data_IF_280021275962
#
_entry.id   IF_280021275962
#
_cell.length_a   1.000
_cell.length_b   1.000
_cell.length_c   1.000
_cell.angle_alpha   90.00
_cell.angle_beta   90.00
_cell.angle_gamma   90.00
#
_symmetry.space_group_name_H-M   'P 1'
#
loop_
_entity.id
_entity.type
_entity.pdbx_description
1 polymer ?
#
# COMPACT_ATOMS: atom_id res chain seq x y z
N UNK A 1 10.35 -4.02 3.75
CA UNK A 1 11.59 -2.94 3.38
C UNK A 1 12.36 -2.43 4.04
N UNK A 2 11.64 -1.52 5.12
CA UNK A 2 13.07 -0.86 6.18
C UNK A 2 14.02 -1.57 6.57
N UNK A 3 14.01 -2.99 6.93
CA UNK A 3 15.13 -3.27 7.30
C UNK A 3 15.90 -4.14 6.30
N UNK A 4 15.16 -4.64 5.18
CA UNK A 4 16.41 -4.60 3.73
C UNK A 4 17.23 -3.13 3.30
N UNK A 5 16.73 -2.04 3.29
CA UNK A 5 17.13 -0.87 2.90
C UNK A 5 18.28 -0.43 3.69
N UNK A 6 18.26 -0.93 5.00
CA UNK A 6 19.47 -0.82 6.01
C UNK A 6 20.01 -1.66 6.01
N UNK A 7 20.01 -2.54 5.91
CA UNK A 7 20.97 -3.78 5.71
C UNK A 7 21.99 -3.54 3.80
N UNK A 8 21.06 -2.97 3.34
CA UNK A 8 21.50 -2.58 1.82
C UNK A 8 22.76 -1.24 2.29
N UNK A 9 22.37 -0.16 3.25
CA UNK A 9 23.31 0.96 3.63
C UNK A 9 24.71 0.20 4.55
N UNK A 10 24.52 -0.89 4.99
CA UNK A 10 26.05 -1.83 5.55
C UNK A 10 26.44 -2.74 4.40
N UNK A 11 26.07 -2.72 3.48
CA UNK A 11 26.66 -2.74 2.59
C UNK A 11 26.22 -4.65 1.82
N UNK A 12 25.63 -5.22 2.54
CA UNK A 12 24.75 -6.44 2.13
C UNK A 12 24.25 -6.24 0.77
N UNK A 13 23.66 -7.30 -0.07
CA UNK A 13 22.84 -7.16 -1.28
C UNK A 13 21.66 -8.37 -1.38
N UNK A 14 20.25 -7.63 -1.69
CA UNK A 14 19.39 -8.43 -2.09
C UNK A 14 19.35 -9.21 -2.89
N UNK A 15 19.39 -10.84 -3.34
CA UNK A 15 19.24 -11.76 -4.45
C UNK A 15 17.84 -12.16 -3.90
N UNK A 16 18.00 -12.65 -5.43
CA UNK A 16 15.99 -13.74 -5.64
C UNK A 16 16.26 -14.52 -5.60
N UNK A 17 16.01 -15.55 -4.83
CA UNK A 17 15.78 -17.11 -4.62
C UNK A 17 14.54 -17.67 -5.08
N UNK A 18 14.64 -18.22 -6.11
CA UNK A 18 13.49 -19.10 -6.83
C UNK A 18 13.11 -20.24 -5.76
N UNK A 19 13.37 -20.36 -4.95
CA UNK A 19 13.04 -22.22 -4.13
C UNK A 19 12.41 -21.52 -3.04
N UNK A 20 12.42 -20.17 -1.94
CA UNK A 20 11.78 -20.00 -1.21
C UNK A 20 10.43 -19.25 -1.44
N UNK A 21 9.99 -19.96 -1.18
CA UNK A 21 7.98 -20.02 -1.84
C UNK A 21 7.21 -19.82 -0.47
N UNK A 22 6.07 -19.36 -0.47
CA UNK A 22 5.54 -18.86 0.36
C UNK A 22 4.10 -18.84 -0.28
N UNK A 23 2.88 -19.53 0.40
CA UNK A 23 1.28 -19.41 0.33
C UNK A 23 1.03 -17.59 0.48
N UNK A 24 0.48 -17.02 -0.28
CA UNK A 24 -0.21 -15.67 0.47
C UNK A 24 -1.35 -15.65 -0.31
N UNK A 25 -2.09 -14.99 0.06
CA UNK A 25 -3.90 -14.70 -0.75
C UNK A 25 -4.38 -13.96 0.70
N UNK A 26 -5.26 -12.98 0.14
CA UNK A 26 -6.35 -12.12 0.60
C UNK A 26 -7.21 -11.74 -0.47
N UNK A 27 -8.31 -11.75 0.15
CA UNK A 27 -9.40 -11.25 -0.25
C UNK A 27 -10.42 -9.76 0.33
N UNK A 28 -9.42 -8.69 0.55
CA UNK A 28 -9.85 -7.69 0.95
C UNK A 28 -11.08 -7.00 0.51
N UNK A 29 -11.65 -6.49 1.37
CA UNK A 29 -12.98 -5.41 0.99
C UNK A 29 -12.18 -4.19 0.45
N UNK A 30 -13.34 -3.08 0.32
CA UNK A 30 -12.32 -1.84 -0.13
C UNK A 30 -12.21 -1.34 1.58
N UNK A 31 -12.68 -1.36 2.57
CA UNK A 31 -12.30 -0.82 3.56
C UNK A 31 -10.75 -1.12 4.20
N UNK A 32 -10.80 -2.63 4.34
CA UNK A 32 -9.60 -3.09 4.53
C UNK A 32 -8.50 -2.84 3.35
N UNK A 33 -8.69 -2.68 2.59
CA UNK A 33 -7.72 -1.64 1.73
C UNK A 33 -7.47 -0.59 1.76
N UNK A 34 -8.58 0.48 2.12
CA UNK A 34 -8.66 1.42 2.49
C UNK A 34 -7.01 1.48 4.27
N UNK A 35 -7.95 0.67 5.41
CA UNK A 35 -6.86 0.53 6.23
C UNK A 35 -5.85 -0.17 6.52
N UNK A 36 -5.44 -0.81 5.30
CA UNK A 36 -4.10 -0.96 4.86
C UNK A 36 -3.23 -0.25 4.92
N UNK A 37 -3.65 0.43 3.93
CA UNK A 37 -3.38 1.76 3.16
C UNK A 37 -2.83 2.75 3.95
N UNK A 38 -3.43 3.03 4.91
CA UNK A 38 -3.34 4.33 5.80
C UNK A 38 -2.43 3.96 6.93
N UNK A 39 -2.48 2.41 7.33
CA UNK A 39 -1.23 1.91 8.04
C UNK A 39 0.25 2.53 7.15
N UNK A 40 0.33 1.60 6.40
CA UNK A 40 1.44 1.90 5.50
C UNK A 40 1.34 3.55 4.89
N UNK A 41 0.99 4.39 4.86
CA UNK A 41 1.24 6.06 4.24
C UNK A 41 1.53 5.74 5.91
N UNK A 42 0.93 5.46 7.15
CA UNK A 42 1.84 6.30 8.59
C UNK A 42 2.96 5.81 8.76
N UNK A 43 3.36 4.52 7.90
CA UNK A 43 4.80 3.75 8.26
C UNK A 43 5.41 4.69 7.34
N UNK A 44 5.59 4.78 6.07
CA UNK A 44 6.20 5.73 5.52
C UNK A 44 6.55 6.71 5.44
N UNK A 45 5.53 7.74 6.54
CA UNK A 45 6.11 9.18 6.80
C UNK A 45 6.60 8.88 7.89
N UNK A 46 6.50 8.00 8.63
CA UNK A 46 7.43 7.78 9.96
C UNK A 46 9.13 7.49 9.88
N UNK A 47 9.24 6.59 7.99
CA UNK A 47 10.73 6.32 8.02
C UNK A 47 11.05 7.53 6.63
N UNK A 48 10.66 8.72 6.75
CA UNK A 48 10.72 9.25 5.52
C UNK A 48 12.53 9.41 4.72
N UNK A 49 13.14 8.99 5.68
CA UNK A 49 14.31 9.17 5.38
C UNK A 49 14.86 7.71 3.78
N UNK A 50 13.61 6.58 4.34
CA UNK A 50 13.87 5.59 3.39
C UNK A 50 12.80 5.91 1.96
N UNK A 51 11.61 6.33 2.45
CA UNK A 51 10.52 6.47 1.81
C UNK A 51 10.34 7.78 0.90
N UNK A 52 10.86 9.09 1.21
CA UNK A 52 10.44 10.04 0.29
C UNK A 52 11.53 10.21 -0.65
N UNK A 53 12.42 9.79 -1.06
CA UNK A 53 13.35 10.09 -1.91
C UNK A 53 12.39 8.59 -3.29
N UNK A 54 11.50 8.03 -2.74
CA UNK A 54 11.04 7.17 -4.21
C UNK A 54 9.68 7.27 -4.11
N UNK A 55 9.10 7.75 -5.27
CA UNK A 55 7.50 7.61 -5.43
C UNK A 55 6.85 6.28 -5.37
N UNK A 56 6.11 5.75 -5.06
CA UNK A 56 5.03 4.50 -5.86
C UNK A 56 3.94 4.95 -6.52
N UNK A 57 3.52 5.85 -6.45
CA UNK A 57 2.56 6.48 -7.20
C UNK A 57 2.19 6.57 -8.57
N UNK A 58 3.49 6.55 -9.27
CA UNK A 58 3.31 6.61 -10.72
C UNK A 58 3.53 5.43 -11.13
N UNK A 59 3.76 4.35 -10.53
CA UNK A 59 4.15 2.83 -10.86
C UNK A 59 3.10 2.48 -10.93
N UNK A 60 2.09 2.66 -9.37
CA UNK A 60 1.06 2.32 -9.31
C UNK A 60 -0.54 2.57 -10.26
N UNK A 61 -0.09 3.60 -10.67
CA UNK A 61 -1.23 4.24 -11.36
C UNK A 61 -0.97 3.57 -13.04
N UNK A 62 0.61 3.25 -13.46
CA UNK A 62 0.69 2.06 -14.89
C UNK A 62 0.53 1.09 -14.36
N UNK A 63 0.43 0.38 -13.34
CA UNK A 63 -0.23 -1.06 -13.30
C UNK A 63 -1.63 -0.58 -13.20
N UNK A 64 -2.42 0.41 -12.60
CA UNK A 64 -3.83 0.15 -12.80
C UNK A 64 -4.22 0.61 -14.01
N UNK A 65 -3.57 1.60 -14.90
CA UNK A 65 -4.05 1.49 -16.09
C UNK A 65 -3.82 0.28 -17.00
N UNK A 66 -3.11 -0.31 -16.94
CA UNK A 66 -2.40 -1.44 -17.13
C UNK A 66 -3.72 -2.82 -17.42
N UNK A 67 -4.11 -2.68 -15.58
CA UNK A 67 -4.88 -4.01 -15.33
C UNK A 67 -6.41 -3.60 -15.76
N UNK A 68 -6.60 -2.45 -15.85
CA UNK A 68 -8.11 -2.01 -16.33
C UNK A 68 -8.53 -2.27 -17.67
N UNK A 69 -7.08 -2.09 -18.69
CA UNK A 69 -7.03 -1.72 -20.52
C UNK A 69 -7.17 -3.43 -20.24
N UNK A 70 -6.81 -4.33 -19.39
CA UNK A 70 -6.90 -5.72 -19.68
C UNK A 70 -8.29 -6.45 -19.25
N UNK A 71 -8.61 -6.35 -17.96
CA UNK A 71 -9.88 -6.43 -17.40
C UNK A 71 -11.03 -5.76 -18.95
N UNK A 72 -11.21 -4.97 -19.28
CA UNK A 72 -12.17 -4.51 -20.23
C UNK A 72 -11.66 -4.97 -21.70
N UNK A 73 -10.60 -5.03 -21.95
CA UNK A 73 -10.44 -6.32 -23.44
C UNK A 73 -11.29 -7.49 -23.10
N UNK A 74 -10.92 -8.01 -22.02
CA UNK A 74 -11.73 -9.17 -21.76
C UNK A 74 -13.35 -9.50 -21.37
N UNK A 75 -13.79 -8.22 -21.40
CA UNK A 75 -15.26 -8.13 -21.35
C UNK A 75 -16.04 -7.81 -19.73
N UNK A 76 -14.90 -7.87 -19.03
CA UNK A 76 -14.93 -7.98 -17.84
C UNK A 76 -14.74 -6.66 -16.68
N UNK A 77 -16.18 -5.97 -17.49
CA UNK A 77 -16.70 -3.93 -17.52
C UNK A 77 -16.90 -4.17 -15.83
N UNK A 78 -17.29 -5.38 -15.14
CA UNK A 78 -17.89 -5.01 -13.43
C UNK A 78 -16.52 -5.12 -12.87
N UNK A 79 -15.61 -5.99 -12.54
CA UNK A 79 -14.46 -6.11 -12.22
C UNK A 79 -13.58 -5.08 -12.61
N UNK A 80 -13.47 -4.62 -13.49
CA UNK A 80 -12.89 -3.28 -13.97
C UNK A 80 -12.91 -2.21 -13.44
N UNK A 81 -14.62 -1.78 -12.71
CA UNK A 81 -15.17 -0.79 -12.11
C UNK A 81 -14.89 -1.30 -10.89
N UNK A 82 -14.94 -2.39 -9.84
CA UNK A 82 -14.73 -2.49 -8.65
C UNK A 82 -13.34 -2.49 -8.49
N UNK A 83 -11.89 -3.10 -9.49
CA UNK A 83 -11.00 -2.92 -9.43
C UNK A 83 -10.55 -1.39 -9.19
N UNK A 84 -11.14 -0.59 -9.83
CA UNK A 84 -11.08 1.11 -9.92
C UNK A 84 -11.16 1.65 -8.14
N UNK A 85 -12.32 1.11 -7.60
CA UNK A 85 -13.22 1.33 -6.53
C UNK A 85 -12.02 0.95 -5.46
N UNK A 86 -11.06 -0.03 -6.13
CA UNK A 86 -10.48 -0.50 -4.96
C UNK A 86 -9.09 0.08 -4.82
N UNK A 87 -8.71 0.82 -5.79
CA UNK A 87 -7.96 1.61 -6.32
C UNK A 87 -7.91 2.96 -5.51
N UNK A 88 -8.98 3.45 -5.70
CA UNK A 88 -9.67 5.06 -5.00
C UNK A 88 -8.83 4.38 -3.61
N UNK A 89 -10.13 3.39 -2.84
CA UNK A 89 -9.33 2.99 -1.27
C UNK A 89 -8.22 3.02 -0.75
N UNK A 90 -7.37 2.39 -1.90
CA UNK A 90 -5.88 2.56 -1.52
C UNK A 90 -5.51 3.86 -1.41
N UNK A 91 -5.54 4.70 -2.06
CA UNK A 91 -4.75 5.66 -2.12
C UNK A 91 -5.71 6.42 -1.39
N UNK A 92 -7.02 6.79 -1.27
CA UNK A 92 -7.23 7.72 -0.31
C UNK A 92 -6.76 7.52 1.01
N UNK A 93 -6.56 5.67 1.65
CA UNK A 93 -6.16 5.61 2.89
C UNK A 93 -4.51 5.83 2.77
N UNK A 94 -3.81 5.55 1.65
CA UNK A 94 -2.37 5.99 1.54
C UNK A 94 -2.38 7.82 1.83
N UNK A 95 -2.83 8.83 1.25
CA UNK A 95 -2.70 9.79 1.54
C UNK A 95 -3.35 10.76 2.63
N UNK A 96 -4.21 9.87 3.19
CA UNK A 96 -4.65 10.05 4.79
C UNK A 96 -3.47 9.73 5.32
N UNK A 97 -3.09 8.37 5.52
CA UNK A 97 -1.90 8.05 6.37
C UNK A 97 -0.41 9.23 6.32
N UNK A 98 -0.30 9.60 5.17
CA UNK A 98 0.86 10.26 4.89
C UNK A 98 1.05 11.68 5.85
N UNK A 99 -0.73 11.73 6.18
CA UNK A 99 -0.93 13.42 7.27
C UNK A 99 -1.76 12.62 8.27
N UNK A 100 -1.29 11.31 9.35
CA UNK A 100 -1.70 10.94 9.96
C UNK A 100 -2.03 11.76 11.23
N UNK A 101 -0.61 12.81 11.36
CA UNK A 101 -0.22 13.45 11.86
C UNK A 101 -0.80 14.32 12.37
N UNK A 102 -1.95 14.87 11.53
CA UNK A 102 -2.88 16.45 11.37
C UNK A 102 -4.08 15.48 11.80
N UNK A 103 -4.37 14.61 12.33
CA UNK A 103 -5.39 13.82 12.35
C UNK A 103 -5.93 13.71 13.83
N UNK A 104 -7.24 13.71 14.25
CA UNK A 104 -7.77 13.87 15.66
C UNK A 104 -7.04 12.08 15.80
N UNK A 105 -7.08 12.08 17.53
CA UNK A 105 -6.76 10.59 17.70
C UNK A 105 -8.18 9.97 17.44
N UNK A 106 -9.48 10.54 17.46
CA UNK A 106 -10.37 9.60 17.41
C UNK A 106 -10.73 9.03 15.61
N UNK A 107 -10.16 10.20 14.62
CA UNK A 107 -10.34 9.72 13.32
C UNK A 107 -9.24 8.51 13.00
N UNK A 108 -8.04 8.94 12.94
CA UNK A 108 -7.12 7.87 13.43
C UNK A 108 -7.55 6.82 13.70
N UNK A 109 -7.94 6.57 14.92
CA UNK A 109 -8.33 5.04 15.16
C UNK A 109 -9.73 4.33 14.68
N UNK A 110 -9.99 5.47 13.89
CA UNK A 110 -11.32 5.06 12.74
C UNK A 110 -10.43 4.44 11.25
N UNK A 111 -9.17 4.73 10.94
CA UNK A 111 -8.65 4.52 10.11
C UNK A 111 -7.28 3.48 9.84
N UNK A 112 -6.68 3.15 11.21
CA UNK A 112 -5.74 2.51 11.51
C UNK A 112 -6.38 0.96 11.10
N UNK A 113 -5.67 0.16 10.90
CA UNK A 113 -6.34 -1.96 10.68
C UNK A 113 -5.85 -2.35 12.56
N UNK A 114 -4.98 -1.46 12.81
CA UNK A 114 -3.69 -2.00 13.41
C UNK A 114 -3.82 -0.77 14.84
N UNK A 115 -4.90 -1.06 15.66
CA UNK A 115 -5.21 0.16 17.29
C UNK A 115 -4.47 -0.97 18.19
N UNK A 116 -3.47 -1.39 18.04
CA UNK A 116 -2.82 -1.77 19.53
C UNK A 116 -1.16 -1.07 19.00
N UNK A 117 -0.58 -0.61 17.88
CA UNK A 117 0.10 0.15 17.51
C UNK A 117 0.32 1.50 18.03
N UNK A 118 -0.82 1.92 18.55
CA UNK A 118 -1.13 3.03 19.12
C UNK A 118 -2.06 3.44 20.36
N UNK A 119 -1.68 2.62 21.09
CA UNK A 119 -2.17 2.24 22.45
C UNK A 119 -1.17 2.62 23.69
#
# INVERSE_FOLDING_TARGET
MIIAYMMMQEGYRVAYCAEAKVVHSHDYTCRQQFARNFDLGVSHKQYAEVFAKVSSEKEGAGYAAKTVKMLLKGGHVWDAFYFCVQCGCRLIGYRLGLVYDKLPRRVLMKCTGSAWYWS
#
